data_IF_508659277848
#
_entry.id   IF_508659277848
#
_cell.length_a   1.000
_cell.length_b   1.000
_cell.length_c   1.000
_cell.angle_alpha   90.00
_cell.angle_beta   90.00
_cell.angle_gamma   90.00
#
_symmetry.space_group_name_H-M   'P 1'
#
loop_
_entity.id
_entity.type
_entity.pdbx_description
1 polymer ?
#
# COMPACT_ATOMS: atom_id res chain seq x y z
N UNK A 1 7.72 -15.08 -15.11
CA UNK A 1 6.39 -15.63 -14.16
C UNK A 1 5.64 -15.29 -14.82
N UNK A 2 4.47 -15.97 -14.65
CA UNK A 2 3.21 -15.72 -15.69
C UNK A 2 3.01 -14.51 -15.19
N UNK A 3 2.59 -13.75 -16.37
CA UNK A 3 1.81 -12.26 -16.32
C UNK A 3 0.41 -12.55 -15.74
N UNK A 4 -0.83 -13.71 -16.41
CA UNK A 4 -1.97 -14.19 -15.08
C UNK A 4 -1.35 -14.13 -13.90
N UNK A 5 -0.40 -14.80 -13.26
CA UNK A 5 0.20 -14.92 -11.96
C UNK A 5 0.46 -13.52 -11.49
N UNK A 6 1.33 -12.79 -12.08
CA UNK A 6 1.90 -11.15 -11.60
C UNK A 6 0.72 -10.23 -11.37
N UNK A 7 -0.44 -10.61 -11.91
CA UNK A 7 -1.94 -9.55 -11.95
C UNK A 7 -2.55 -10.04 -10.95
N UNK A 8 -2.54 -11.68 -10.72
CA UNK A 8 -3.17 -12.04 -9.30
C UNK A 8 -2.56 -11.48 -8.61
N UNK A 9 -0.96 -11.63 -7.88
CA UNK A 9 -0.12 -11.43 -7.09
C UNK A 9 -0.67 -9.45 -7.01
N UNK A 10 -0.54 -8.67 -8.13
CA UNK A 10 -0.52 -7.03 -7.64
C UNK A 10 -2.28 -6.72 -7.53
N UNK A 11 -3.33 -7.34 -8.16
CA UNK A 11 -4.59 -6.98 -7.52
C UNK A 11 -4.62 -7.38 -5.94
N UNK A 12 -3.94 -8.54 -5.66
CA UNK A 12 -4.29 -8.93 -4.41
C UNK A 12 -3.75 -7.64 -3.45
N UNK A 13 -2.77 -7.13 -3.60
CA UNK A 13 -2.10 -6.33 -2.90
C UNK A 13 -2.18 -5.19 -2.96
N UNK A 14 -3.13 -4.32 -4.21
CA UNK A 14 -3.73 -3.55 -4.60
C UNK A 14 -4.83 -3.75 -3.23
N UNK A 15 -5.85 -4.08 -3.10
CA UNK A 15 -7.03 -4.82 -2.50
C UNK A 15 -6.60 -4.86 -1.02
N UNK A 16 -5.04 -5.08 -0.66
CA UNK A 16 -4.74 -4.93 0.43
C UNK A 16 -4.46 -3.87 0.87
N UNK A 17 -3.71 -2.93 0.27
CA UNK A 17 -3.95 -1.25 0.33
C UNK A 17 -4.85 -0.66 0.84
N UNK A 18 -5.86 -0.99 -0.33
CA UNK A 18 -6.93 -0.51 -0.07
C UNK A 18 -8.00 -0.91 1.23
N UNK A 19 -8.06 -1.89 1.71
CA UNK A 19 -8.86 -2.26 3.15
C UNK A 19 -8.04 -1.87 4.20
N UNK A 20 -6.35 -1.49 3.67
CA UNK A 20 -5.80 -1.09 5.01
C UNK A 20 -5.98 0.54 5.41
N UNK A 21 -6.09 1.33 4.08
CA UNK A 21 -6.47 2.84 4.19
C UNK A 21 -7.58 2.71 4.91
N UNK A 22 -8.86 1.99 4.50
CA UNK A 22 -9.81 2.57 4.87
C UNK A 22 -9.71 1.77 6.23
N UNK A 23 -9.12 0.83 6.88
CA UNK A 23 -8.87 0.52 8.45
C UNK A 23 -8.48 1.82 9.35
N UNK A 24 -7.50 2.43 8.45
CA UNK A 24 -6.65 3.40 9.47
C UNK A 24 -7.45 4.58 9.11
N UNK A 25 -8.42 5.04 7.98
CA UNK A 25 -9.29 6.60 8.28
C UNK A 25 -9.94 6.18 9.08
N UNK A 26 -10.78 5.12 9.54
CA UNK A 26 -11.79 4.87 10.05
C UNK A 26 -11.36 5.03 11.63
N UNK A 27 -10.35 4.65 11.92
CA UNK A 27 -9.12 4.66 13.33
C UNK A 27 -8.95 6.42 14.03
N UNK A 28 -8.29 6.62 12.18
CA UNK A 28 -8.18 8.31 12.75
C UNK A 28 -9.34 9.10 12.71
N UNK A 29 -10.10 8.66 12.40
CA UNK A 29 -11.76 9.47 12.52
C UNK A 29 -12.23 9.54 14.08
N UNK A 30 -11.78 8.24 14.52
CA UNK A 30 -12.40 7.83 15.98
C UNK A 30 -11.43 8.26 16.95
N UNK A 31 -10.10 8.88 16.97
CA UNK A 31 -9.06 8.98 17.38
C UNK A 31 -9.29 10.58 17.93
N UNK A 32 -8.89 10.44 19.26
CA UNK A 32 -8.37 12.38 19.56
C UNK A 32 -7.07 12.50 19.69
N UNK A 33 -7.26 13.60 18.75
CA UNK A 33 -6.50 14.40 17.90
C UNK A 33 -5.46 14.88 19.02
N UNK A 34 -6.66 15.49 19.98
CA UNK A 34 -5.90 16.40 21.13
C UNK A 34 -5.07 15.83 22.04
N UNK A 35 -4.70 14.39 22.21
CA UNK A 35 -3.99 13.24 23.28
C UNK A 35 -2.74 13.14 22.21
N UNK A 36 -2.56 13.43 20.93
CA UNK A 36 -0.83 13.47 20.12
C UNK A 36 -0.33 14.54 20.43
N UNK A 37 1.01 14.32 20.06
CA UNK A 37 1.63 15.30 20.32
C UNK A 37 2.01 15.65 18.27
N UNK A 38 2.69 16.26 18.08
CA UNK A 38 2.79 17.39 17.16
C UNK A 38 3.88 15.59 15.98
N UNK A 39 4.09 15.34 16.71
CA UNK A 39 5.50 13.88 15.66
C UNK A 39 4.50 13.21 15.30
N UNK A 40 3.39 12.89 16.11
CA UNK A 40 2.71 11.56 15.90
C UNK A 40 1.43 12.22 14.65
N UNK A 41 1.29 13.35 14.51
CA UNK A 41 0.62 14.00 13.47
C UNK A 41 1.36 14.08 11.85
N UNK A 42 2.39 14.11 11.83
CA UNK A 42 3.48 14.57 11.12
C UNK A 42 3.54 12.64 10.80
N UNK A 43 4.06 12.29 11.38
CA UNK A 43 3.84 10.88 11.01
C UNK A 43 2.93 10.30 10.53
N UNK A 44 1.36 10.31 11.17
CA UNK A 44 0.60 10.34 10.37
C UNK A 44 0.30 10.18 8.84
N UNK A 45 0.24 11.71 8.47
CA UNK A 45 0.40 12.53 7.61
C UNK A 45 1.17 11.52 6.28
N UNK A 46 2.95 11.67 7.02
CA UNK A 46 4.04 10.87 6.08
C UNK A 46 3.25 9.00 5.66
N UNK A 47 2.88 8.94 6.69
CA UNK A 47 2.31 7.39 6.08
C UNK A 47 0.83 7.66 5.22
N UNK A 48 0.60 8.47 5.10
CA UNK A 48 -0.56 8.81 3.75
C UNK A 48 -0.22 8.92 2.17
N UNK A 49 0.80 10.01 2.18
CA UNK A 49 1.99 9.85 1.34
C UNK A 49 2.39 8.49 1.02
N UNK A 50 2.77 8.00 1.88
CA UNK A 50 3.44 6.71 1.36
C UNK A 50 2.11 5.66 0.86
N UNK A 51 1.55 5.80 1.40
CA UNK A 51 0.27 4.29 1.11
C UNK A 51 -0.98 4.95 -0.06
N UNK A 52 -0.64 6.10 0.04
CA UNK A 52 -1.46 6.85 -1.55
C UNK A 52 -0.42 6.47 -3.00
N UNK A 53 0.96 6.62 -2.76
CA UNK A 53 2.11 6.39 -3.90
C UNK A 53 2.15 4.91 -4.31
N UNK A 54 2.25 4.05 -2.64
CA UNK A 54 2.45 2.69 -3.29
C UNK A 54 0.46 1.95 -3.90
N UNK A 55 -0.08 2.93 -3.42
CA UNK A 55 -1.39 2.30 -4.00
C UNK A 55 -1.40 3.30 -5.72
N UNK A 56 -1.19 4.20 -6.08
CA UNK A 56 -0.83 4.69 -7.71
C UNK A 56 0.14 3.61 -8.54
N UNK A 57 1.28 3.24 -7.64
CA UNK A 57 1.75 2.65 -8.35
C UNK A 57 1.74 1.26 -8.47
N UNK A 58 1.02 0.36 -7.99
CA UNK A 58 0.19 -0.92 -7.60
C UNK A 58 -1.04 -0.81 -8.58
N UNK A 59 -1.62 0.83 -9.09
CA UNK A 59 -2.67 0.47 -10.24
C UNK A 59 -1.66 0.81 -11.47
N UNK A 60 -0.44 1.09 -11.68
CA UNK A 60 0.14 1.42 -12.92
C UNK A 60 1.10 -0.19 -13.14
N UNK A 61 1.41 -0.67 -12.44
CA UNK A 61 1.68 -1.70 -13.13
C UNK A 61 0.66 -3.05 -12.92
N UNK A 62 -0.42 -2.73 -12.35
CA UNK A 62 -1.70 -3.62 -12.91
C UNK A 62 -2.26 -3.46 -14.38
N UNK A 63 -1.90 -1.93 -14.60
CA UNK A 63 -2.50 -1.68 -15.99
C UNK A 63 -1.60 -1.99 -16.84
N UNK A 64 0.07 -1.45 -16.43
CA UNK A 64 1.26 -2.20 -17.87
C UNK A 64 0.93 -3.60 -18.21
N UNK A 65 0.75 -4.86 -16.71
CA UNK A 65 0.36 -5.97 -17.10
C UNK A 65 -0.66 -6.26 -18.12
N UNK A 66 -2.03 -5.45 -17.78
CA UNK A 66 -3.10 -5.57 -18.69
C UNK A 66 -2.78 -5.41 -20.26
N UNK A 67 -1.81 -4.21 -20.67
CA UNK A 67 -1.46 -3.97 -21.79
C UNK A 67 -0.57 -5.10 -22.48
N UNK A 68 0.42 -5.52 -21.80
CA UNK A 68 1.50 -7.05 -22.09
C UNK A 68 0.64 -8.21 -22.67
N UNK A 69 -0.64 -8.46 -21.52
CA UNK A 69 -1.43 -9.45 -21.61
C UNK A 69 -2.17 -9.70 -23.07
N UNK A 70 -2.66 -8.22 -23.53
CA UNK A 70 -3.25 -8.02 -24.94
C UNK A 70 -2.68 -7.84 -26.04
N UNK A 71 -0.87 -7.84 -25.87
CA UNK A 71 0.24 -7.80 -26.58
C UNK A 71 0.61 -9.22 -26.70
N UNK A 72 -0.03 -10.41 -26.14
CA UNK A 72 0.31 -11.53 -26.15
C UNK A 72 1.31 -12.04 -25.28
N UNK A 73 2.00 -11.45 -24.70
CA UNK A 73 2.78 -11.71 -23.89
C UNK A 73 3.02 -12.64 -22.55
N UNK A 74 3.70 -13.65 -22.70
CA UNK A 74 3.01 -14.80 -21.29
C UNK A 74 3.70 -14.60 -19.93
N UNK A 75 4.88 -14.03 -20.11
CA UNK A 75 5.71 -13.82 -19.33
C UNK A 75 6.30 -12.15 -18.85
N UNK A 76 6.61 -11.86 -17.52
CA UNK A 76 7.17 -10.67 -17.07
C UNK A 76 8.94 -11.23 -16.45
N UNK A 77 9.67 -10.62 -16.30
CA UNK A 77 11.26 -10.62 -15.31
C UNK A 77 10.87 -10.90 -13.73
N UNK A 78 10.29 -10.72 -13.41
CA UNK A 78 9.73 -10.68 -11.43
C UNK A 78 8.40 -10.28 -11.51
N UNK A 79 8.14 -10.33 -10.05
CA UNK A 79 6.67 -9.50 -9.59
C UNK A 79 6.66 -8.31 -8.47
N UNK A 80 6.31 -7.29 -8.55
CA UNK A 80 6.48 -6.16 -8.02
C UNK A 80 6.09 -6.53 -6.79
N UNK A 81 5.65 -5.95 -5.47
CA UNK A 81 4.96 -6.22 -4.58
C UNK A 81 4.75 -5.06 -3.82
N UNK A 82 3.35 -4.47 -3.56
CA UNK A 82 2.64 -3.55 -2.83
C UNK A 82 2.54 -3.99 -1.34
N UNK A 83 3.05 -3.59 -0.21
CA UNK A 83 3.34 -3.69 1.28
C UNK A 83 2.35 -2.56 2.03
N UNK A 84 1.39 -3.03 2.71
CA UNK A 84 0.98 -1.98 3.39
C UNK A 84 1.81 -1.53 4.68
N UNK A 85 1.72 -2.43 5.11
CA UNK A 85 2.59 -2.41 6.39
C UNK A 85 4.03 -1.51 6.21
N UNK A 86 4.71 -0.83 7.73
CA UNK A 86 4.87 0.00 7.94
C UNK A 86 6.76 -0.37 7.56
N UNK A 87 7.43 -0.04 6.46
CA UNK A 87 8.93 -0.53 6.49
C UNK A 87 9.61 -0.43 7.49
N UNK A 88 10.70 -1.24 8.08
CA UNK A 88 11.35 -1.20 9.34
C UNK A 88 11.86 0.03 9.79
N UNK A 89 11.86 1.15 9.05
CA UNK A 89 12.08 2.18 9.96
C UNK A 89 10.90 2.98 10.89
N UNK A 90 9.98 2.61 10.37
CA UNK A 90 8.31 2.85 11.13
C UNK A 90 8.24 1.97 11.96
N UNK A 91 9.02 0.81 12.54
CA UNK A 91 8.80 -0.14 13.35
C UNK A 91 8.62 1.03 14.78
N UNK A 92 9.08 2.14 14.61
CA UNK A 92 8.90 3.00 16.20
C UNK A 92 7.13 3.28 16.21
N UNK A 93 6.56 2.97 15.43
CA UNK A 93 5.10 3.33 15.56
C UNK A 93 4.37 2.28 16.36
N UNK A 94 4.54 0.83 16.29
CA UNK A 94 3.80 -0.06 16.76
C UNK A 94 3.97 0.00 18.33
N UNK A 95 4.86 0.71 18.69
CA UNK A 95 5.10 0.50 20.22
C UNK A 95 4.51 1.85 20.86
N UNK A 96 3.77 2.65 19.78
CA UNK A 96 2.74 3.83 20.23
C UNK A 96 1.37 3.19 21.25
N UNK A 97 0.69 1.94 20.51
CA UNK A 97 -0.73 1.74 21.19
C UNK A 97 -0.67 0.95 22.40
N UNK A 98 0.30 0.60 22.74
CA UNK A 98 0.37 -0.03 24.16
C UNK A 98 0.56 0.43 25.69
#
# INVERSE_FOLDING_TARGET
MRIQDALAVARADATRIAHFMERRERFLDALDWSMLNEDHARQSAMLDDLLEGDMADAILYIDWLVERLAGDAEQVPGVLRFTPHPRPWQLAWITLAS
#
